data_IF_832623266327
#
_entry.id   IF_832623266327
#
_cell.length_a   1.000
_cell.length_b   1.000
_cell.length_c   1.000
_cell.angle_alpha   90.00
_cell.angle_beta   90.00
_cell.angle_gamma   90.00
#
_symmetry.space_group_name_H-M   'P 1'
#
loop_
_entity.id
_entity.type
_entity.pdbx_description
1 polymer ?
#
# COMPACT_ATOMS: atom_id res chain seq x y z
N UNK A 1 -0.05 -26.82 -0.03
CA UNK A 1 -0.43 -25.40 -0.47
C UNK A 1 -1.91 -25.14 -0.17
N UNK A 2 -3.03 -25.31 -0.64
CA UNK A 2 -4.60 -24.68 -0.49
C UNK A 2 -4.97 -24.65 1.27
N UNK A 3 -4.11 -25.68 1.89
CA UNK A 3 -4.67 -25.44 3.24
C UNK A 3 -4.06 -24.16 3.99
N UNK A 4 -2.64 -23.22 3.77
CA UNK A 4 -2.05 -22.77 4.19
C UNK A 4 -2.28 -20.94 3.51
N UNK A 5 -2.92 -20.87 2.49
CA UNK A 5 -3.54 -20.22 1.98
C UNK A 5 -5.25 -19.53 2.21
N UNK A 6 -5.68 -20.75 3.16
CA UNK A 6 -6.78 -20.83 3.55
C UNK A 6 -6.63 -20.45 5.49
N UNK A 7 -5.63 -20.60 5.80
CA UNK A 7 -5.08 -20.51 7.07
C UNK A 7 -4.89 -18.66 7.04
N UNK A 8 -4.13 -18.21 6.05
CA UNK A 8 -3.75 -17.47 6.03
C UNK A 8 -5.38 -15.88 5.88
N UNK A 9 -6.31 -16.61 4.84
CA UNK A 9 -7.43 -16.08 4.75
C UNK A 9 -8.10 -15.79 6.31
N UNK A 10 -8.69 -17.00 6.67
CA UNK A 10 -8.73 -16.90 8.22
C UNK A 10 -8.33 -15.85 9.25
N UNK A 11 -6.79 -16.25 9.30
CA UNK A 11 -6.20 -14.77 9.94
C UNK A 11 -7.01 -13.46 9.89
N UNK A 12 -6.79 -13.55 8.48
CA UNK A 12 -6.88 -12.11 7.95
C UNK A 12 -8.58 -11.45 8.14
N UNK A 13 -9.28 -12.19 8.01
CA UNK A 13 -10.69 -12.02 8.34
C UNK A 13 -10.88 -11.21 10.35
N UNK A 14 -10.56 -12.59 10.86
CA UNK A 14 -10.44 -12.34 11.98
C UNK A 14 -9.52 -11.36 12.81
N UNK A 15 -8.31 -11.10 12.75
CA UNK A 15 -7.95 -9.89 12.55
C UNK A 15 -9.12 -8.13 12.31
N UNK A 16 -9.43 -8.35 11.01
CA UNK A 16 -10.42 -7.52 10.59
C UNK A 16 -11.57 -7.31 11.27
N UNK A 17 -11.99 -8.54 11.51
CA UNK A 17 -13.22 -8.27 12.71
C UNK A 17 -12.77 -7.40 13.95
N UNK A 18 -11.83 -8.23 14.09
CA UNK A 18 -11.16 -7.74 15.58
C UNK A 18 -10.89 -6.24 15.89
N UNK A 19 -10.29 -5.38 14.48
CA UNK A 19 -10.29 -4.52 14.54
C UNK A 19 -11.17 -3.41 14.32
N UNK A 20 -12.22 -3.94 13.78
CA UNK A 20 -13.97 -3.72 13.27
C UNK A 20 -14.62 -3.43 14.99
N UNK A 21 -14.51 -4.67 15.40
CA UNK A 21 -14.96 -4.97 16.69
C UNK A 21 -14.47 -3.30 17.68
N UNK A 22 -13.14 -3.22 17.77
CA UNK A 22 -12.65 -2.04 18.53
C UNK A 22 -13.22 -0.51 18.41
N UNK A 23 -13.65 -0.09 16.72
CA UNK A 23 -13.74 0.90 16.72
C UNK A 23 -15.40 0.75 16.29
N UNK A 24 -15.98 -0.07 16.95
CA UNK A 24 -17.61 -0.71 16.73
C UNK A 24 -18.16 -0.14 18.28
N UNK A 25 -17.10 -0.57 19.16
CA UNK A 25 -17.35 -0.58 20.77
C UNK A 25 -17.14 1.04 21.15
N UNK A 26 -16.04 1.43 20.23
CA UNK A 26 -16.27 3.17 20.56
C UNK A 26 -17.34 4.56 20.10
N UNK A 27 -17.88 3.84 19.04
CA UNK A 27 -18.92 4.78 18.72
C UNK A 27 -20.29 4.34 18.60
N UNK A 28 -21.26 2.87 19.01
CA UNK A 28 -22.54 2.92 18.60
C UNK A 28 -23.05 1.61 19.66
N UNK A 29 -24.68 1.44 20.08
CA UNK A 29 -25.20 0.63 21.00
C UNK A 29 -24.44 -0.54 20.92
N UNK A 30 -23.97 -1.66 21.83
CA UNK A 30 -23.90 -2.46 22.07
C UNK A 30 -24.42 -3.74 21.26
N UNK A 31 -25.68 -3.78 20.81
CA UNK A 31 -26.39 -4.99 20.34
C UNK A 31 -26.29 -5.46 18.84
N UNK A 32 -26.28 -4.44 18.00
CA UNK A 32 -25.77 -4.56 16.67
C UNK A 32 -24.13 -4.77 16.74
N UNK A 33 -23.31 -4.78 17.38
CA UNK A 33 -22.12 -4.95 17.42
C UNK A 33 -21.84 -6.48 17.54
N UNK A 34 -22.57 -7.27 18.89
CA UNK A 34 -22.88 -8.72 19.24
C UNK A 34 -23.51 -9.24 18.02
N UNK A 35 -24.46 -8.71 17.53
CA UNK A 35 -24.99 -9.41 16.56
C UNK A 35 -24.14 -9.60 15.03
N UNK A 36 -23.28 -8.67 14.71
CA UNK A 36 -22.60 -8.67 14.25
C UNK A 36 -21.52 -9.74 14.03
N UNK A 37 -20.13 -9.71 15.48
CA UNK A 37 -20.00 -10.10 15.99
C UNK A 37 -20.16 -11.96 16.00
N UNK A 38 -21.28 -12.12 16.06
CA UNK A 38 -22.07 -13.57 16.48
C UNK A 38 -21.95 -14.03 15.10
N UNK A 39 -22.74 -13.35 14.15
CA UNK A 39 -22.91 -13.87 12.79
C UNK A 39 -21.58 -14.31 12.47
N UNK A 40 -20.46 -13.65 12.36
CA UNK A 40 -18.97 -13.62 12.04
C UNK A 40 -19.19 -14.83 12.57
N UNK A 41 -18.88 -15.16 13.61
CA UNK A 41 -18.44 -16.61 14.78
C UNK A 41 -18.97 -17.45 14.02
N UNK A 42 -20.57 -17.37 13.59
CA UNK A 42 -21.41 -19.02 13.07
C UNK A 42 -20.90 -19.10 11.69
N UNK A 43 -20.47 -18.24 11.00
CA UNK A 43 -19.86 -18.34 9.56
C UNK A 43 -18.68 -19.14 9.82
N UNK A 44 -17.96 -18.72 10.87
CA UNK A 44 -16.56 -19.15 10.48
C UNK A 44 -16.83 -20.65 11.01
N UNK A 45 -17.88 -21.23 12.24
CA UNK A 45 -17.69 -22.42 12.78
C UNK A 45 -18.24 -22.94 11.46
N UNK A 46 -19.12 -22.56 10.70
CA UNK A 46 -19.91 -23.64 9.86
C UNK A 46 -18.93 -23.66 8.58
N UNK A 47 -17.86 -23.24 8.14
CA UNK A 47 -17.17 -22.84 6.82
C UNK A 47 -16.29 -24.19 7.58
N UNK A 48 -15.69 -24.22 9.06
CA UNK A 48 -15.13 -24.97 9.02
C UNK A 48 -15.85 -26.70 9.56
N UNK A 49 -16.60 -26.37 10.05
CA UNK A 49 -17.66 -27.77 10.21
C UNK A 49 -17.83 -28.73 8.67
N UNK A 50 -18.17 -27.52 7.57
CA UNK A 50 -18.44 -27.90 5.83
C UNK A 50 -17.15 -28.74 5.62
N UNK A 51 -16.16 -28.23 5.86
CA UNK A 51 -14.95 -27.99 4.81
C UNK A 51 -13.70 -28.45 5.69
N UNK A 52 -13.76 -29.12 6.48
CA UNK A 52 -12.77 -29.59 7.53
C UNK A 52 -13.01 -31.02 7.81
N UNK A 53 -14.82 -31.84 7.55
CA UNK A 53 -14.57 -33.16 7.59
C UNK A 53 -14.22 -33.65 6.49
N UNK A 54 -12.98 -34.67 7.42
CA UNK A 54 -12.52 -35.52 5.95
C UNK A 54 -13.30 -36.07 5.90
N UNK A 55 -13.29 -36.73 4.48
CA UNK A 55 -13.95 -38.23 3.56
C UNK A 55 -13.10 -39.34 4.56
N UNK A 56 -13.92 -40.03 5.09
CA UNK A 56 -13.56 -41.24 5.66
C UNK A 56 -14.77 -42.08 4.26
N UNK A 57 -13.70 -43.16 3.96
CA UNK A 57 -14.28 -43.90 3.30
C UNK A 57 -14.60 -44.05 1.80
N UNK A 58 -13.93 -44.60 0.54
CA UNK A 58 -14.21 -46.29 0.11
C UNK A 58 -13.12 -46.18 -1.05
N UNK A 59 -12.42 -47.42 -0.73
CA UNK A 59 -12.03 -48.49 -2.20
C UNK A 59 -11.83 -47.77 -3.44
N UNK A 60 -11.51 -48.26 -4.30
CA UNK A 60 -10.51 -49.44 -5.04
C UNK A 60 -9.30 -49.79 -5.28
N UNK A 61 -9.19 -51.00 -5.36
CA UNK A 61 -7.51 -51.62 -6.00
C UNK A 61 -7.46 -51.48 -7.28
N UNK A 62 -5.74 -51.30 -8.16
CA UNK A 62 -5.71 -52.18 -8.76
C UNK A 62 -3.75 -52.22 -8.43
N UNK A 63 -3.04 -53.04 -9.03
CA UNK A 63 -1.90 -53.76 -8.74
C UNK A 63 -0.85 -53.18 -10.02
N UNK A 64 0.40 -53.27 -9.39
CA UNK A 64 1.60 -54.17 -10.01
C UNK A 64 2.97 -52.94 -10.61
N UNK A 65 3.62 -53.08 -10.66
CA UNK A 65 5.26 -53.00 -10.70
C UNK A 65 5.45 -51.63 -11.20
N UNK A 66 6.74 -50.83 -10.97
CA UNK A 66 8.27 -51.55 -10.85
C UNK A 66 9.17 -50.24 -10.25
N UNK A 67 9.74 -51.16 -9.30
CA UNK A 67 11.31 -50.26 -8.94
C UNK A 67 12.17 -49.52 -10.00
N UNK A 68 12.07 -48.31 -9.70
CA UNK A 68 13.69 -48.02 -9.58
C UNK A 68 13.56 -46.42 -9.63
N UNK A 69 14.15 -45.44 -8.95
CA UNK A 69 15.09 -45.39 -7.67
C UNK A 69 15.97 -43.98 -8.30
N UNK A 70 16.06 -43.31 -7.44
CA UNK A 70 16.23 -41.58 -7.08
C UNK A 70 17.08 -41.86 -6.13
N UNK A 71 18.22 -42.12 -5.39
CA UNK A 71 18.96 -41.84 -4.24
C UNK A 71 19.22 -40.44 -3.92
N UNK A 72 18.40 -40.50 -2.93
CA UNK A 72 18.79 -38.84 -2.06
C UNK A 72 19.99 -38.66 -1.11
N UNK A 73 21.15 -37.49 -1.31
CA UNK A 73 21.78 -37.39 -0.62
C UNK A 73 21.66 -36.31 0.55
N UNK A 74 21.58 -37.05 1.53
CA UNK A 74 21.17 -36.76 2.85
C UNK A 74 22.62 -35.93 3.32
N UNK A 75 22.49 -34.55 3.91
CA UNK A 75 23.96 -34.00 4.25
C UNK A 75 23.52 -33.61 5.51
N UNK A 76 23.50 -34.09 6.59
CA UNK A 76 23.18 -33.63 7.73
C UNK A 76 24.26 -32.70 8.82
N UNK A 77 23.96 -31.08 8.61
CA UNK A 77 24.91 -30.40 9.58
C UNK A 77 24.50 -28.97 9.00
N UNK A 78 23.76 -28.54 9.68
CA UNK A 78 23.03 -27.06 9.99
C UNK A 78 22.65 -26.66 11.14
N UNK A 79 23.97 -26.51 11.98
CA UNK A 79 23.90 -25.60 13.23
C UNK A 79 22.72 -24.43 13.46
N UNK A 80 22.09 -24.58 13.72
CA UNK A 80 21.15 -23.58 14.24
C UNK A 80 21.26 -22.11 14.72
N UNK A 81 22.03 -21.61 13.89
CA UNK A 81 22.11 -19.94 14.05
C UNK A 81 20.63 -19.06 13.89
N UNK A 82 20.25 -19.40 14.90
CA UNK A 82 19.20 -18.46 15.53
C UNK A 82 19.31 -16.66 14.92
N UNK A 83 19.52 -16.61 13.67
CA UNK A 83 19.77 -15.28 13.24
C UNK A 83 18.70 -13.90 13.69
N UNK A 84 19.20 -13.81 15.16
CA UNK A 84 18.70 -12.83 15.77
C UNK A 84 18.34 -11.75 14.26
N UNK A 85 16.57 -11.67 14.13
CA UNK A 85 16.17 -10.61 13.34
C UNK A 85 16.26 -9.68 13.73
N UNK A 86 17.44 -8.81 13.34
CA UNK A 86 17.96 -7.27 13.63
C UNK A 86 16.52 -6.26 12.78
N UNK A 87 16.27 -5.31 14.12
CA UNK A 87 15.08 -4.71 13.11
C UNK A 87 15.53 -4.02 12.40
N UNK A 88 14.61 -4.22 11.02
CA UNK A 88 14.84 -3.32 9.64
C UNK A 88 15.08 -1.99 10.13
N UNK A 89 15.84 -1.48 9.75
CA UNK A 89 16.07 0.19 10.24
C UNK A 89 14.94 0.77 9.16
N UNK A 90 14.19 1.13 9.69
CA UNK A 90 13.05 1.77 8.50
C UNK A 90 13.89 3.48 8.38
N UNK A 91 14.37 3.09 7.06
CA UNK A 91 15.44 4.32 6.53
C UNK A 91 14.10 5.22 6.02
N UNK A 92 13.10 5.69 6.74
CA UNK A 92 11.93 5.94 6.00
C UNK A 92 12.41 7.70 6.64
N UNK A 93 13.07 8.73 6.21
CA UNK A 93 13.13 10.17 5.90
C UNK A 93 12.34 11.02 6.54
N UNK A 94 11.57 11.59 7.10
CA UNK A 94 10.41 12.13 7.72
C UNK A 94 10.88 13.18 6.49
N UNK A 95 9.16 13.91 5.63
CA UNK A 95 9.68 15.22 4.99
C UNK A 95 9.99 16.48 5.12
N UNK A 96 10.54 16.42 6.46
CA UNK A 96 10.94 18.07 7.00
C UNK A 96 12.30 17.92 6.88
N UNK A 97 12.77 16.49 6.82
CA UNK A 97 14.51 16.22 6.62
C UNK A 97 14.29 16.40 5.23
N UNK A 98 13.75 16.34 4.39
CA UNK A 98 14.06 16.56 2.31
C UNK A 98 14.17 17.28 2.16
N UNK A 99 15.87 17.37 1.57
CA UNK A 99 16.61 18.83 0.99
C UNK A 99 16.27 18.30 -0.27
N UNK A 100 15.19 19.32 -1.27
CA UNK A 100 14.76 19.31 -2.14
C UNK A 100 15.04 20.50 -2.81
N UNK A 101 15.95 20.08 -3.82
CA UNK A 101 16.01 21.94 -5.00
C UNK A 101 14.90 21.78 -5.59
N UNK A 102 13.74 21.42 -6.70
CA UNK A 102 12.94 20.77 -7.08
C UNK A 102 11.88 21.61 -6.16
N UNK A 103 11.47 21.38 -4.91
CA UNK A 103 10.45 21.69 -4.11
C UNK A 103 10.50 22.59 -3.94
N UNK A 104 12.02 23.46 -4.18
CA UNK A 104 11.86 25.19 -3.55
C UNK A 104 11.76 25.53 -4.56
N UNK A 105 12.17 25.45 -6.16
CA UNK A 105 11.95 26.14 -7.37
C UNK A 105 10.05 26.05 -7.15
N UNK A 106 9.74 24.60 -7.00
CA UNK A 106 7.92 25.00 -7.39
C UNK A 106 7.75 25.74 -5.97
N UNK A 107 7.98 25.93 -4.63
CA UNK A 107 7.36 26.93 -4.18
C UNK A 107 7.35 28.28 -3.99
N UNK A 108 8.70 28.26 -4.69
CA UNK A 108 9.22 29.90 -5.08
C UNK A 108 8.29 30.30 -6.10
N UNK A 109 7.62 29.47 -7.34
CA UNK A 109 6.77 29.54 -8.63
C UNK A 109 5.77 29.99 -8.10
N UNK A 110 4.93 29.21 -6.93
CA UNK A 110 4.15 29.14 -6.31
C UNK A 110 3.61 30.31 -5.64
N UNK A 111 4.50 31.07 -4.88
CA UNK A 111 4.18 32.21 -3.87
C UNK A 111 4.21 33.36 -5.29
N UNK A 112 5.32 33.33 -5.97
CA UNK A 112 5.30 34.66 -6.84
C UNK A 112 4.17 34.46 -8.14
N UNK A 113 3.23 33.22 -8.29
CA UNK A 113 2.12 33.67 -9.18
C UNK A 113 0.80 33.41 -8.11
N UNK A 114 0.85 33.36 -6.70
CA UNK A 114 -0.17 33.55 -5.49
C UNK A 114 -0.95 32.38 -6.15
N UNK A 115 -0.59 31.00 -6.41
CA UNK A 115 -1.15 29.95 -6.59
C UNK A 115 -2.11 29.37 -5.55
N UNK A 116 -2.65 28.47 -5.55
CA UNK A 116 -3.46 27.78 -4.38
C UNK A 116 -2.55 27.00 -4.30
N UNK A 117 -2.63 27.11 -2.56
CA UNK A 117 -1.86 25.76 -2.05
C UNK A 117 -2.82 24.56 -1.33
N UNK A 118 -2.45 23.61 -1.60
CA UNK A 118 -3.19 22.04 -1.34
C UNK A 118 -3.53 22.38 0.20
N UNK A 119 -4.68 21.98 0.48
CA UNK A 119 -5.58 22.07 1.47
C UNK A 119 -5.19 20.64 2.53
N UNK A 120 -5.38 20.64 3.45
CA UNK A 120 -5.70 18.50 4.12
C UNK A 120 -6.86 17.96 4.03
N UNK A 121 -8.19 18.60 3.54
CA UNK A 121 -9.26 18.30 2.66
C UNK A 121 -9.43 17.74 1.38
N UNK A 122 -8.66 18.30 0.95
CA UNK A 122 -8.32 18.21 -0.59
C UNK A 122 -8.77 16.75 -1.42
N UNK A 123 -9.16 16.54 -1.96
CA UNK A 123 -9.61 14.84 -2.31
C UNK A 123 -9.20 15.23 -3.72
N UNK A 124 -8.84 13.76 -4.62
CA UNK A 124 -9.45 13.51 -5.90
C UNK A 124 -9.46 11.65 -5.97
N UNK A 125 -10.45 11.67 -6.94
CA UNK A 125 -11.55 10.12 -6.48
C UNK A 125 -11.19 9.79 -4.98
N UNK A 126 -11.73 10.54 -3.81
CA UNK A 126 -12.04 9.99 -2.94
C UNK A 126 -10.83 9.40 -2.24
N UNK A 127 -9.54 9.90 -2.42
CA UNK A 127 -8.03 9.96 -2.00
C UNK A 127 -7.48 11.09 -2.13
N UNK A 128 -6.92 11.43 -0.60
CA UNK A 128 -6.57 12.60 -0.49
C UNK A 128 -4.48 12.73 -1.27
N UNK A 129 -4.15 11.45 -0.84
CA UNK A 129 -2.71 11.62 -1.18
C UNK A 129 -2.70 11.57 -2.76
N UNK A 130 -3.97 11.43 -3.77
CA UNK A 130 -3.82 11.25 -5.05
C UNK A 130 -4.01 13.06 -5.30
N UNK A 131 -4.96 13.40 -5.04
CA UNK A 131 -4.93 15.20 -4.50
C UNK A 131 -3.72 15.89 -4.47
N UNK A 132 -2.69 15.46 -3.45
CA UNK A 132 -1.93 15.86 -2.90
C UNK A 132 -0.08 15.46 -4.31
N UNK A 133 -0.45 14.83 -5.04
CA UNK A 133 0.34 13.88 -6.07
C UNK A 133 -0.05 14.79 -7.37
N UNK A 134 -1.15 15.23 -7.62
CA UNK A 134 -1.69 16.08 -8.36
C UNK A 134 -1.31 17.24 -8.97
N UNK A 135 -1.71 17.78 -7.32
CA UNK A 135 -1.55 19.17 -7.45
C UNK A 135 0.56 19.25 -7.53
N UNK A 136 0.92 18.88 -6.70
CA UNK A 136 2.38 18.76 -6.87
C UNK A 136 3.11 18.58 -7.95
N UNK A 137 2.66 17.62 -9.08
CA UNK A 137 3.08 17.46 -10.13
C UNK A 137 2.20 18.39 -11.37
N UNK A 138 1.32 18.78 -11.17
CA UNK A 138 0.74 19.55 -11.94
C UNK A 138 1.38 21.21 -11.66
N UNK A 139 2.13 21.36 -10.82
CA UNK A 139 2.61 22.74 -10.27
C UNK A 139 4.13 22.59 -10.48
N UNK A 140 4.87 21.20 -10.81
CA UNK A 140 6.28 21.18 -11.19
C UNK A 140 6.44 21.36 -12.87
N UNK A 141 5.28 21.02 -13.51
CA UNK A 141 5.24 21.62 -15.29
C UNK A 141 5.14 22.97 -15.41
N UNK A 142 4.22 23.73 -14.40
CA UNK A 142 4.34 25.57 -14.57
C UNK A 142 5.38 25.63 -13.97
N UNK A 143 6.03 25.28 -12.94
CA UNK A 143 7.36 25.70 -12.68
C UNK A 143 8.46 25.53 -13.52
N UNK A 144 8.44 24.70 -15.13
CA UNK A 144 8.75 24.24 -16.32
C UNK A 144 9.79 23.16 -15.61
N UNK A 145 9.88 22.66 -14.87
CA UNK A 145 10.50 21.17 -14.66
C UNK A 145 10.20 20.16 -15.63
N UNK A 146 11.02 20.08 -16.34
CA UNK A 146 10.38 18.92 -17.45
C UNK A 146 10.81 17.43 -17.64
N UNK A 147 11.61 17.05 -16.36
CA UNK A 147 11.90 15.70 -15.77
C UNK A 147 11.29 15.55 -15.06
N UNK A 148 10.30 15.86 -14.57
CA UNK A 148 9.42 15.25 -13.51
C UNK A 148 10.21 15.82 -12.34
N UNK A 149 9.10 15.22 -11.23
CA UNK A 149 9.99 15.11 -9.78
C UNK A 149 9.54 13.67 -9.18
N UNK A 150 10.30 13.19 -8.32
CA UNK A 150 10.43 12.32 -7.47
C UNK A 150 9.13 12.23 -6.35
N UNK A 151 9.03 11.23 -5.88
CA UNK A 151 8.09 10.85 -4.41
C UNK A 151 8.40 12.07 -3.21
N UNK A 152 10.25 11.88 -3.26
CA UNK A 152 10.36 12.67 -2.18
C UNK A 152 10.37 13.85 -1.97
N UNK A 153 10.49 14.74 -3.21
CA UNK A 153 10.26 16.13 -3.59
C UNK A 153 8.93 16.70 -3.80
N UNK A 154 8.07 15.68 -4.32
CA UNK A 154 6.81 15.70 -3.40
C UNK A 154 6.39 16.06 -2.07
N UNK A 155 6.91 14.90 -1.35
CA UNK A 155 6.73 15.06 0.28
C UNK A 155 7.51 15.92 0.38
N UNK A 156 8.84 16.87 0.15
CA UNK A 156 8.78 17.82 0.53
C UNK A 156 8.30 19.25 0.51
N UNK A 157 7.80 19.05 -0.62
CA UNK A 157 7.54 20.40 -1.09
C UNK A 157 5.90 20.21 -0.58
N UNK A 158 4.94 19.01 0.07
CA UNK A 158 3.63 19.54 0.87
C UNK A 158 3.55 19.64 2.26
N UNK A 159 5.01 19.44 2.63
CA UNK A 159 5.60 20.13 4.25
C UNK A 159 6.05 21.26 4.36
N UNK A 160 6.73 21.77 2.58
CA UNK A 160 7.11 23.37 2.84
C UNK A 160 5.84 24.26 2.41
N UNK A 161 4.81 23.86 1.74
CA UNK A 161 3.97 24.38 1.06
C UNK A 161 2.76 24.67 2.14
N UNK A 162 2.38 23.38 2.68
CA UNK A 162 0.92 23.05 3.65
C UNK A 162 1.11 22.70 4.81
N UNK A 163 2.50 22.22 5.24
CA UNK A 163 2.69 21.47 6.69
C UNK A 163 1.87 20.19 6.82
N UNK A 164 1.84 19.80 5.46
CA UNK A 164 1.11 18.26 5.04
C UNK A 164 2.26 17.03 5.17
N UNK A 165 2.45 16.31 6.34
CA UNK A 165 3.64 15.20 6.08
C UNK A 165 2.89 14.33 5.54
N UNK A 166 3.30 13.91 4.30
CA UNK A 166 2.96 12.55 3.57
C UNK A 166 4.12 12.25 3.16
N UNK A 167 4.60 10.80 3.80
CA UNK A 167 6.03 10.29 3.32
C UNK A 167 5.83 9.78 2.01
N UNK A 168 7.17 9.53 1.74
CA UNK A 168 7.44 8.82 -0.05
C UNK A 168 6.89 7.47 -0.08
N UNK A 169 7.01 6.68 0.56
CA UNK A 169 6.28 5.51 0.49
C UNK A 169 4.55 5.14 -0.07
N UNK A 170 3.93 6.23 0.79
CA UNK A 170 2.39 6.30 0.73
C UNK A 170 2.37 7.40 -0.70
N UNK A 171 2.80 7.93 -1.29
CA UNK A 171 3.13 8.55 -2.63
C UNK A 171 2.98 7.37 -3.86
N UNK A 172 4.19 6.82 -3.21
CA UNK A 172 4.51 5.53 -4.18
C UNK A 172 3.50 5.05 -4.84
N UNK A 173 2.78 4.42 -3.37
CA UNK A 173 1.62 3.59 -3.33
C UNK A 173 0.41 4.14 -4.51
N UNK A 174 0.39 5.49 -4.49
CA UNK A 174 -0.46 6.41 -4.63
C UNK A 174 0.07 6.15 -6.80
N UNK A 175 0.72 6.62 -7.04
CA UNK A 175 1.35 6.28 -8.48
C UNK A 175 1.06 5.01 -9.00
N UNK A 176 1.51 4.14 -8.24
CA UNK A 176 1.56 2.60 -8.36
C UNK A 176 0.02 2.10 -8.38
N UNK A 177 -0.83 2.73 -8.57
CA UNK A 177 -2.15 2.79 -8.05
C UNK A 177 -3.06 3.55 -9.43
N UNK A 178 -2.37 4.59 -9.77
CA UNK A 178 -3.30 5.74 -10.65
C UNK A 178 -2.27 6.23 -11.83
N UNK A 179 -1.70 4.60 -12.26
CA UNK A 179 -1.11 5.08 -14.26
C UNK A 179 -1.59 5.56 -14.84
N UNK A 180 -3.14 6.02 -15.02
CA UNK A 180 -3.60 6.73 -16.27
C UNK A 180 -3.29 8.25 -16.27
N UNK A 181 -3.24 8.69 -14.26
CA UNK A 181 -2.61 9.89 -14.36
C UNK A 181 -1.49 10.52 -14.07
N UNK A 182 -0.48 9.30 -14.18
CA UNK A 182 0.80 9.55 -13.53
C UNK A 182 1.57 8.75 -14.15
N UNK A 183 2.47 9.21 -15.22
CA UNK A 183 3.53 8.38 -15.76
C UNK A 183 4.94 8.69 -15.26
N UNK A 184 5.54 7.72 -15.34
CA UNK A 184 7.25 7.35 -14.70
C UNK A 184 7.61 7.86 -16.38
N UNK A 185 8.98 8.58 -16.02
CA UNK A 185 9.74 9.44 -17.33
C UNK A 185 11.28 9.29 -16.91
N UNK A 186 11.26 9.04 -15.88
CA UNK A 186 13.04 9.10 -15.28
C UNK A 186 13.55 8.05 -14.37
N UNK A 187 14.36 7.58 -14.34
CA UNK A 187 15.20 6.70 -13.14
C UNK A 187 16.33 7.38 -13.07
N UNK A 188 16.90 7.69 -11.83
CA UNK A 188 18.48 7.90 -11.44
C UNK A 188 18.53 7.14 -10.51
N UNK A 189 19.73 6.19 -10.69
CA UNK A 189 20.01 4.66 -9.57
C UNK A 189 18.84 3.97 -8.91
N UNK A 190 18.12 4.68 -7.68
CA UNK A 190 16.50 4.35 -7.00
C UNK A 190 15.64 5.30 -7.15
N UNK A 191 15.50 6.71 -7.87
CA UNK A 191 14.96 7.67 -7.12
C UNK A 191 14.05 7.55 -8.84
N UNK A 192 12.51 7.34 -8.86
CA UNK A 192 12.18 7.08 -10.19
C UNK A 192 11.49 8.98 -10.01
N UNK A 193 11.35 9.71 -11.01
CA UNK A 193 10.81 10.55 -11.62
C UNK A 193 9.16 10.57 -12.23
N UNK A 194 7.96 11.36 -12.00
CA UNK A 194 6.95 11.12 -12.52
C UNK A 194 6.64 12.35 -13.04
N UNK A 195 5.51 12.80 -14.06
CA UNK A 195 4.64 13.32 -14.77
C UNK A 195 3.72 13.00 -14.80
N UNK A 196 2.61 14.65 -15.07
CA UNK A 196 1.28 13.98 -15.22
C UNK A 196 0.93 13.34 -16.68
N UNK A 197 0.05 12.93 -16.86
CA UNK A 197 -0.69 12.23 -18.22
C UNK A 197 -1.49 13.65 -18.25
N UNK A 198 -2.17 13.68 -19.64
CA UNK A 198 -2.73 14.58 -20.50
C UNK A 198 -4.21 14.49 -19.87
N UNK A 199 -4.25 13.07 -19.18
CA UNK A 199 -5.62 12.91 -18.00
C UNK A 199 -5.63 13.54 -16.57
N UNK A 200 -4.31 13.45 -15.99
CA UNK A 200 -3.59 14.06 -15.17
C UNK A 200 -3.94 15.44 -15.13
N UNK A 201 -3.00 16.07 -16.61
CA UNK A 201 -3.70 17.80 -15.95
C UNK A 201 -4.59 18.48 -16.68
N UNK A 202 -5.63 17.32 -17.00
CA UNK A 202 -7.24 17.84 -17.26
C UNK A 202 -7.89 17.76 -16.02
N UNK A 203 -7.29 16.69 -15.07
CA UNK A 203 -7.98 16.98 -13.56
C UNK A 203 -7.34 17.57 -12.53
N UNK A 204 -5.98 18.20 -13.23
CA UNK A 204 -5.05 18.96 -12.23
C UNK A 204 -5.58 20.64 -12.49
N UNK A 205 -6.13 20.46 -13.95
CA UNK A 205 -6.88 22.25 -14.24
C UNK A 205 -8.39 21.99 -13.39
N UNK A 206 -9.07 21.36 -13.65
CA UNK A 206 -10.54 21.21 -13.24
C UNK A 206 -10.67 21.27 -11.31
N UNK A 207 -9.43 20.77 -10.46
CA UNK A 207 -9.60 20.69 -9.03
C UNK A 207 -8.79 21.87 -8.25
N UNK A 208 -7.64 22.40 -9.26
CA UNK A 208 -7.08 23.09 -9.05
C UNK A 208 -5.87 24.18 -9.27
N UNK A 209 -6.81 24.79 -10.47
CA UNK A 209 -6.84 25.90 -11.02
C UNK A 209 -8.04 26.29 -11.17
#
# INVERSE_FOLDING_TARGET
MLKEQLLGLAIKAISRAHETKENLKKNLNSDAVQAYVKTVKDVAVWVIENRLKPEAESKETNSNSDLKGFSSPSNPNTTSMVREKKPRKTSIRPAKEIASVPAELILSSLKKNKARVVKKNDECNGKKSLAYLIWALGHADRAKIKDGISVHDVSALLYRAGKIELYPINISRVVHSNQALVRQVGQDKRTKTYLLTELGEKTFKEKFL
#
